data_IF_774057927840
#
_entry.id   IF_774057927840
#
_cell.length_a   1.000
_cell.length_b   1.000
_cell.length_c   1.000
_cell.angle_alpha   90.00
_cell.angle_beta   90.00
_cell.angle_gamma   90.00
#
_symmetry.space_group_name_H-M   'P 1'
#
loop_
_entity.id
_entity.type
_entity.pdbx_description
1 polymer ?
#
# COMPACT_ATOMS: atom_id res chain seq x y z
N UNK A 1 -5.33 1.75 -22.55
CA UNK A 1 -3.77 1.67 -24.14
C UNK A 1 -2.76 2.02 -23.67
N UNK A 2 -1.66 1.41 -23.11
CA UNK A 2 -0.32 2.11 -22.59
C UNK A 2 0.06 3.48 -23.47
N UNK A 3 -0.05 3.69 -24.65
CA UNK A 3 0.20 5.07 -25.33
C UNK A 3 -0.79 6.18 -24.94
N UNK A 4 -2.20 5.80 -25.48
CA UNK A 4 -3.21 6.65 -24.62
C UNK A 4 -2.67 7.34 -22.71
N UNK A 5 -2.26 6.26 -22.46
CA UNK A 5 -1.96 6.82 -20.90
C UNK A 5 -0.91 7.63 -20.87
N UNK A 6 -0.05 7.27 -21.72
CA UNK A 6 1.51 7.93 -21.83
C UNK A 6 1.32 9.04 -22.80
N UNK A 7 0.10 9.46 -23.35
CA UNK A 7 -0.06 10.42 -24.00
C UNK A 7 -0.40 11.77 -23.48
N UNK A 8 -1.15 11.25 -21.83
CA UNK A 8 -1.01 12.73 -21.31
C UNK A 8 -0.32 12.94 -19.84
N UNK A 9 0.33 13.39 -19.55
CA UNK A 9 1.11 13.43 -18.85
C UNK A 9 0.34 13.49 -17.27
N UNK A 10 -0.78 14.21 -17.17
CA UNK A 10 -1.50 14.21 -15.70
C UNK A 10 -2.13 12.60 -15.84
N UNK A 11 -2.10 11.88 -16.73
CA UNK A 11 -2.55 10.11 -16.12
C UNK A 11 -1.65 9.59 -14.96
N UNK A 12 -0.49 9.67 -15.66
CA UNK A 12 1.00 9.58 -14.89
C UNK A 12 0.84 9.59 -13.02
N UNK A 13 1.36 10.71 -13.22
CA UNK A 13 0.76 11.77 -12.35
C UNK A 13 -0.09 11.95 -10.91
N UNK A 14 -1.55 11.45 -11.44
CA UNK A 14 -2.51 10.99 -10.75
C UNK A 14 -2.51 10.08 -10.61
N UNK A 15 -1.98 9.44 -11.40
CA UNK A 15 -1.61 7.71 -10.71
C UNK A 15 -0.93 7.78 -9.82
N UNK A 16 0.51 8.37 -9.90
CA UNK A 16 1.10 8.25 -8.87
C UNK A 16 0.49 8.80 -7.24
N UNK A 17 0.11 9.91 -7.15
CA UNK A 17 -0.27 10.59 -6.55
C UNK A 17 -1.62 9.71 -5.31
N UNK A 18 -2.28 9.09 -6.45
CA UNK A 18 -3.66 8.01 -5.99
C UNK A 18 -2.95 7.24 -5.41
N UNK A 19 -1.27 6.50 -5.88
CA UNK A 19 -1.33 4.96 -5.41
C UNK A 19 -0.46 5.56 -4.15
N UNK A 20 0.34 6.40 -3.93
CA UNK A 20 0.91 7.19 -3.00
C UNK A 20 -0.31 7.57 -1.52
N UNK A 21 -1.14 7.80 -1.84
CA UNK A 21 -2.10 8.54 -1.08
C UNK A 21 -2.82 7.40 -0.42
N UNK A 22 -3.39 6.54 -1.30
CA UNK A 22 -3.93 5.21 -1.32
C UNK A 22 -3.25 3.85 -0.13
N UNK A 23 -2.25 4.27 -0.21
CA UNK A 23 -1.16 3.04 0.38
C UNK A 23 -0.83 4.48 1.72
N UNK A 24 -0.29 4.80 2.11
CA UNK A 24 -0.28 5.93 3.06
C UNK A 24 -1.67 5.34 4.11
N UNK A 25 -2.89 5.82 3.36
CA UNK A 25 -4.12 5.49 4.50
C UNK A 25 -4.10 4.51 5.03
N UNK A 26 -3.55 3.27 3.98
CA UNK A 26 -3.87 1.83 4.49
C UNK A 26 -3.34 1.93 5.73
N UNK A 27 -1.85 2.51 5.34
CA UNK A 27 -0.57 1.81 6.51
C UNK A 27 -0.50 2.70 8.02
N UNK A 28 -1.47 4.16 7.68
CA UNK A 28 -1.93 4.76 8.90
C UNK A 28 -3.38 3.92 9.71
N UNK A 29 -4.29 3.53 8.73
CA UNK A 29 -5.01 2.98 9.59
C UNK A 29 -4.41 1.96 10.32
N UNK A 30 -3.93 0.04 9.29
CA UNK A 30 -3.31 -0.42 10.08
C UNK A 30 -2.34 0.23 10.78
N UNK A 31 -1.64 0.89 10.94
CA UNK A 31 -1.10 1.59 12.40
C UNK A 31 -1.76 1.86 13.62
N UNK A 32 -3.04 2.76 13.01
CA UNK A 32 -3.73 2.60 14.46
C UNK A 32 -4.40 1.21 15.12
N UNK A 33 -5.05 0.74 13.90
CA UNK A 33 -5.02 -0.88 14.48
C UNK A 33 -4.35 -1.50 15.59
N UNK A 34 -2.81 -1.46 14.99
CA UNK A 34 -2.26 -2.22 15.55
C UNK A 34 -1.44 -1.53 17.56
N UNK A 35 -1.99 -0.40 17.51
CA UNK A 35 -1.96 0.90 18.49
C UNK A 35 -3.40 0.38 19.19
N UNK A 36 -4.56 -0.24 18.65
CA UNK A 36 -5.49 -0.06 19.49
C UNK A 36 -5.68 -1.56 19.99
N UNK A 37 -4.89 -2.47 19.54
CA UNK A 37 -4.68 -3.56 19.63
C UNK A 37 -3.43 -4.25 20.76
N UNK A 38 -2.98 -3.08 21.19
CA UNK A 38 -1.49 -2.96 21.70
C UNK A 38 -0.62 -3.93 21.39
N UNK A 39 -0.36 -4.22 20.57
CA UNK A 39 1.12 -5.10 19.59
C UNK A 39 2.19 -4.02 19.91
N UNK A 40 3.56 -4.82 19.56
CA UNK A 40 4.75 -3.87 19.51
C UNK A 40 4.12 -2.67 18.20
N UNK A 41 4.50 -1.73 18.37
CA UNK A 41 4.42 -0.86 17.38
C UNK A 41 6.11 -1.18 15.77
N UNK A 42 5.49 -0.65 15.15
CA UNK A 42 6.65 -0.78 13.99
C UNK A 42 7.34 0.19 14.00
N UNK A 43 8.97 0.40 13.85
CA UNK A 43 9.51 1.21 14.00
C UNK A 43 9.71 1.80 12.79
N UNK A 44 9.33 1.26 11.35
CA UNK A 44 9.41 1.57 10.12
C UNK A 44 8.31 1.14 9.50
N UNK A 45 7.53 2.18 8.49
CA UNK A 45 5.70 1.84 8.18
C UNK A 45 6.05 0.39 7.28
N UNK A 46 7.21 0.05 6.74
CA UNK A 46 7.28 -0.93 5.93
C UNK A 46 7.09 -2.86 6.50
N UNK A 47 6.93 -2.34 8.16
CA UNK A 47 7.03 -2.91 8.81
C UNK A 47 5.67 -3.28 9.31
N UNK A 48 4.80 -2.63 9.35
CA UNK A 48 3.44 -2.63 9.43
C UNK A 48 2.37 -4.05 9.23
N UNK A 49 2.52 -4.60 8.14
CA UNK A 49 2.38 -5.80 7.72
C UNK A 49 2.45 -6.75 8.53
N UNK A 50 4.46 -6.59 8.41
CA UNK A 50 4.71 -7.81 9.16
C UNK A 50 3.75 -7.96 10.72
N UNK A 51 3.94 -6.69 11.80
CA UNK A 51 3.16 -6.63 12.89
C UNK A 51 1.61 -7.48 12.78
N UNK A 52 1.02 -7.35 12.10
CA UNK A 52 0.10 -7.59 11.72
C UNK A 52 -0.10 -9.01 11.54
N UNK A 53 0.80 -9.62 10.82
CA UNK A 53 0.46 -11.27 10.49
C UNK A 53 1.12 -11.50 11.66
N UNK A 54 2.04 -11.45 12.56
CA UNK A 54 2.38 -11.77 13.34
C UNK A 54 1.42 -12.32 14.92
N UNK A 55 0.69 -11.17 14.62
CA UNK A 55 -0.47 -11.22 15.24
C UNK A 55 -1.31 -12.02 14.91
N UNK A 56 -1.76 -12.54 13.62
CA UNK A 56 -2.59 -13.49 13.18
C UNK A 56 -3.57 -12.58 12.56
N UNK A 57 -4.08 -10.97 12.43
CA UNK A 57 -4.86 -10.39 11.89
C UNK A 57 -4.18 -10.63 10.50
N UNK A 58 -3.26 -10.75 10.00
CA UNK A 58 -3.11 -10.64 7.84
C UNK A 58 -2.32 -12.14 7.74
N UNK A 59 -3.01 -12.96 6.41
CA UNK A 59 -1.77 -13.78 6.28
C UNK A 59 -0.95 -13.52 5.77
N UNK A 60 0.69 -14.74 6.02
CA UNK A 60 1.56 -14.12 6.14
C UNK A 60 2.35 -13.93 5.09
N UNK A 61 1.71 -14.45 3.80
CA UNK A 61 1.68 -15.09 2.22
C UNK A 61 1.39 -13.58 1.03
N UNK A 62 0.57 -12.73 2.17
CA UNK A 62 0.09 -11.10 1.75
C UNK A 62 1.25 -10.14 2.17
N UNK A 63 2.21 -10.20 3.17
CA UNK A 63 3.24 -9.35 3.39
C UNK A 63 4.10 -9.28 2.71
N UNK A 64 4.80 -9.81 2.14
CA UNK A 64 5.59 -9.02 0.81
C UNK A 64 5.40 -8.38 -0.29
N UNK A 65 3.78 -8.77 -0.19
CA UNK A 65 3.18 -7.33 -1.38
C UNK A 65 3.00 -6.74 -0.38
N UNK A 66 2.40 -5.90 0.21
CA UNK A 66 2.25 -5.04 1.16
C UNK A 66 3.19 -4.38 1.52
N UNK A 67 4.42 -4.91 2.12
CA UNK A 67 5.74 -4.50 2.61
C UNK A 67 5.88 -3.37 1.21
N UNK A 68 6.19 -4.23 -0.16
CA UNK A 68 6.78 -3.22 -1.35
C UNK A 68 5.77 -2.03 -2.29
N UNK A 69 4.38 -2.55 -1.33
CA UNK A 69 3.71 -1.37 -1.67
C UNK A 69 3.66 -0.06 -0.63
N UNK A 70 4.07 -0.33 0.75
CA UNK A 70 4.78 0.47 1.71
C UNK A 70 6.14 0.97 1.05
N UNK A 71 6.76 0.29 0.75
CA UNK A 71 8.22 1.20 0.18
C UNK A 71 7.86 1.54 -1.14
N UNK A 72 7.54 1.01 -1.71
CA UNK A 72 7.05 1.64 -3.33
C UNK A 72 6.61 3.54 -2.98
N UNK A 73 5.05 3.01 -2.01
CA UNK A 73 5.36 4.55 -1.56
C UNK A 73 6.30 5.69 -0.97
N UNK A 74 6.82 5.34 -0.59
CA UNK A 74 8.14 5.93 0.05
C UNK A 74 9.06 6.15 -1.19
N UNK A 75 9.54 5.56 -2.18
CA UNK A 75 10.02 5.79 -3.17
C UNK A 75 9.09 6.77 -4.39
N UNK A 76 7.92 7.12 -4.21
CA UNK A 76 7.18 7.48 -5.08
C UNK A 76 7.45 9.15 -4.01
N UNK A 77 7.82 9.50 -3.42
CA UNK A 77 8.30 10.77 -2.41
C UNK A 77 9.82 11.21 -2.23
N UNK A 78 10.61 10.11 -1.86
CA UNK A 78 12.05 10.75 -1.78
C UNK A 78 12.84 9.70 -2.71
N UNK A 79 12.36 9.02 -3.36
CA UNK A 79 13.14 8.28 -4.77
C UNK A 79 12.60 8.44 -6.36
N UNK A 80 11.61 9.29 -6.04
CA UNK A 80 10.81 9.77 -7.54
C UNK A 80 11.90 9.39 -8.95
N UNK A 81 13.26 9.84 -8.46
CA UNK A 81 14.11 10.06 -9.93
C UNK A 81 14.34 8.48 -10.50
N UNK A 82 13.77 7.14 -9.40
CA UNK A 82 13.95 5.68 -9.65
C UNK A 82 12.55 5.68 -10.01
N UNK A 83 11.77 6.34 -9.95
CA UNK A 83 10.53 5.49 -10.53
C UNK A 83 9.98 5.56 -12.01
N UNK A 84 9.73 4.23 -12.57
CA UNK A 84 9.58 4.61 -14.49
C UNK A 84 8.35 4.93 -14.42
N UNK A 85 8.10 5.61 -15.39
CA UNK A 85 6.44 5.05 -15.96
C UNK A 85 5.49 3.80 -15.88
N UNK A 86 6.83 2.89 -16.79
CA UNK A 86 6.05 1.95 -16.97
C UNK A 86 5.67 0.75 -15.31
N UNK A 87 6.68 1.22 -14.56
CA UNK A 87 6.50 0.56 -13.23
C UNK A 87 4.64 1.42 -12.97
N UNK A 88 4.56 2.59 -12.95
CA UNK A 88 3.10 3.00 -12.50
C UNK A 88 1.97 2.48 -13.30
N UNK A 89 2.46 2.38 -14.38
CA UNK A 89 1.35 1.80 -15.44
C UNK A 89 0.95 0.50 -15.24
N UNK A 90 2.28 -0.32 -15.42
CA UNK A 90 1.70 -2.15 -14.88
C UNK A 90 1.20 -2.14 -13.85
N UNK A 91 1.23 -1.47 -12.35
CA UNK A 91 0.63 -1.06 -11.10
C UNK A 91 -0.56 -0.90 -11.14
N UNK A 92 -0.62 0.15 -11.91
CA UNK A 92 -1.96 0.66 -12.15
C UNK A 92 -3.22 -0.56 -13.43
N UNK A 93 -2.41 -1.08 -13.64
CA UNK A 93 -3.09 -1.96 -14.62
C UNK A 93 -3.27 -3.63 -14.26
N UNK A 94 -2.07 -3.88 -13.28
CA UNK A 94 -2.32 -5.17 -13.26
C UNK A 94 -2.28 -5.74 -11.73
N UNK A 95 -2.36 -4.16 -11.01
CA UNK A 95 -1.67 -4.68 -9.71
C UNK A 95 -3.19 -3.71 -8.50
N UNK A 96 -3.95 -3.20 -8.99
CA UNK A 96 -4.72 -2.41 -8.24
C UNK A 96 -5.85 -3.61 -7.29
N UNK A 97 -5.50 -4.90 -7.61
CA UNK A 97 -6.15 -5.97 -6.69
C UNK A 97 -5.90 -5.99 -5.43
N UNK A 98 -4.46 -5.97 -5.34
CA UNK A 98 -3.48 -6.10 -4.07
C UNK A 98 -3.74 -4.74 -3.04
N UNK A 99 -4.35 -4.02 -3.79
CA UNK A 99 -4.60 -2.79 -2.84
C UNK A 99 -5.74 -3.08 -2.50
N UNK A 100 -6.64 -2.86 -3.19
CA UNK A 100 -8.32 -3.49 -3.04
C UNK A 100 -8.33 -4.18 -1.71
N UNK A 101 -7.48 -6.00 -1.83
CA UNK A 101 -6.89 -7.04 -0.74
C UNK A 101 -6.79 -6.42 0.28
N UNK A 102 -5.79 -5.47 0.41
CA UNK A 102 -5.43 -5.27 1.73
C UNK A 102 -6.84 -4.13 2.61
N UNK A 103 -7.53 -3.21 1.72
CA UNK A 103 -8.23 -2.50 2.16
C UNK A 103 -9.63 -3.91 2.90
N UNK A 104 -9.64 -4.24 2.08
CA UNK A 104 -10.90 -5.45 2.39
C UNK A 104 -10.33 -6.23 3.92
N UNK A 105 -9.34 -6.50 4.08
CA UNK A 105 -8.66 -7.06 5.07
C UNK A 105 -8.57 -6.34 6.32
N UNK A 106 -8.07 -4.94 6.18
CA UNK A 106 -8.87 -4.29 7.28
C UNK A 106 -9.88 -3.93 7.33
N UNK A 107 -10.64 -3.61 6.69
CA UNK A 107 -11.89 -3.24 7.04
C UNK A 107 -12.64 -4.62 8.11
N UNK A 108 -11.73 -5.98 7.41
CA UNK A 108 -12.53 -6.76 8.53
C UNK A 108 -11.83 -6.70 9.61
N UNK A 109 -11.02 -6.78 9.86
CA UNK A 109 -10.24 -6.49 11.25
C UNK A 109 -10.94 -5.26 11.88
N UNK A 110 -11.44 -4.28 11.34
CA UNK A 110 -12.00 -3.74 12.17
C UNK A 110 -13.25 -3.53 12.43
N UNK A 111 -14.11 -4.33 11.63
CA UNK A 111 -15.27 -4.91 11.75
C UNK A 111 -14.93 -6.44 13.15
N UNK A 112 -14.28 -6.89 13.60
CA UNK A 112 -14.00 -7.35 14.95
C UNK A 112 -13.84 -6.63 16.02
N UNK A 113 -13.26 -4.72 15.70
CA UNK A 113 -12.85 -4.64 16.52
C UNK A 113 -13.84 -3.92 17.18
N UNK A 114 -15.27 -3.48 16.64
CA UNK A 114 -16.45 -2.90 16.93
C UNK A 114 -17.53 -3.86 17.33
#
# INVERSE_FOLDING_TARGET
DHDAFMADWRNLYSAERLLQTSIEALADISRHIIRRLGLRMPDEYWQIPHVLAEAGYLPAENVPTYEAMVRFRNRLVHRYPEIEPSEIYRIVTQELGEIRRWRDQIVQILQTLG
#
